data_IF_373959671290
#
_entry.id   IF_373959671290
#
_cell.length_a   1.000
_cell.length_b   1.000
_cell.length_c   1.000
_cell.angle_alpha   90.00
_cell.angle_beta   90.00
_cell.angle_gamma   90.00
#
_symmetry.space_group_name_H-M   'P 1'
#
loop_
_entity.id
_entity.type
_entity.pdbx_description
1 polymer ?
#
# COMPACT_ATOMS: atom_id res chain seq x y z
N UNK A 1 -6.51 35.02 7.31
CA UNK A 1 -6.37 33.82 6.97
C UNK A 1 -5.21 32.66 7.82
N UNK A 2 -6.65 32.03 8.63
CA UNK A 2 -5.66 31.35 9.79
C UNK A 2 -5.73 29.99 8.95
N UNK A 3 -3.92 29.80 8.62
CA UNK A 3 -3.83 28.97 7.70
C UNK A 3 -3.23 28.11 8.51
N UNK A 4 -3.43 26.51 8.39
CA UNK A 4 -2.90 25.55 9.26
C UNK A 4 -1.78 26.21 9.87
N UNK A 5 -1.30 26.33 11.21
CA UNK A 5 0.19 26.80 11.85
C UNK A 5 1.07 25.87 11.51
N UNK A 6 2.00 26.39 11.43
CA UNK A 6 3.26 25.38 10.47
C UNK A 6 3.93 25.01 11.83
N UNK A 7 3.45 23.20 12.45
CA UNK A 7 4.12 23.02 12.93
C UNK A 7 5.02 22.25 12.34
N UNK A 8 6.48 22.40 13.10
CA UNK A 8 7.42 21.44 12.84
C UNK A 8 7.19 19.75 12.67
N UNK A 9 6.54 19.73 14.02
CA UNK A 9 6.75 18.24 14.62
C UNK A 9 5.81 17.63 13.41
N UNK A 10 4.23 18.10 12.92
CA UNK A 10 3.98 17.85 11.79
C UNK A 10 4.66 17.83 10.51
N UNK A 11 5.44 18.91 10.55
CA UNK A 11 6.40 18.95 8.82
C UNK A 11 7.30 17.32 9.38
N UNK A 12 7.55 17.19 10.16
CA UNK A 12 8.45 16.07 10.26
C UNK A 12 8.03 15.04 9.91
N UNK A 13 6.62 14.64 10.60
CA UNK A 13 6.18 13.64 10.63
C UNK A 13 5.93 12.80 8.76
N UNK A 14 5.14 14.14 8.36
CA UNK A 14 5.40 13.93 6.80
C UNK A 14 6.00 13.62 6.19
N UNK A 15 7.59 14.32 5.98
CA UNK A 15 8.33 13.69 5.81
C UNK A 15 8.86 12.44 6.04
N UNK A 16 8.40 12.03 7.21
CA UNK A 16 8.98 10.19 7.49
C UNK A 16 8.05 9.61 6.77
N UNK A 17 6.35 10.08 6.99
CA UNK A 17 5.77 8.93 5.82
C UNK A 17 6.40 9.01 4.50
N UNK A 18 6.68 10.18 4.14
CA UNK A 18 7.10 10.29 2.61
C UNK A 18 7.99 9.78 2.56
N UNK A 19 8.64 9.62 3.20
CA UNK A 19 10.30 8.86 3.15
C UNK A 19 10.00 7.04 2.76
N UNK A 20 8.93 6.42 4.12
CA UNK A 20 8.49 5.37 4.37
C UNK A 20 8.18 5.21 2.77
N UNK A 21 7.01 5.58 1.98
CA UNK A 21 6.18 5.84 0.79
C UNK A 21 7.02 5.33 -0.02
N UNK A 22 8.11 5.92 -0.25
CA UNK A 22 9.36 6.19 -1.68
C UNK A 22 9.88 4.94 -1.30
N UNK A 23 10.37 4.52 -0.07
CA UNK A 23 11.47 4.00 0.26
C UNK A 23 10.21 2.20 -0.12
N UNK A 24 9.14 2.30 0.65
CA UNK A 24 8.23 1.24 0.16
C UNK A 24 8.43 0.78 -1.48
N UNK A 25 7.80 2.23 -2.42
CA UNK A 25 7.86 1.96 -4.13
C UNK A 25 9.28 1.85 -4.39
N UNK A 26 10.25 2.23 -4.02
CA UNK A 26 11.79 1.73 -4.35
C UNK A 26 11.92 0.19 -4.41
N UNK A 27 11.31 -0.04 -3.35
CA UNK A 27 11.54 -1.68 -2.65
C UNK A 27 11.06 -2.79 -3.48
N UNK A 28 9.38 -2.42 -4.07
CA UNK A 28 9.25 -2.86 -5.23
C UNK A 28 9.25 -2.79 -6.41
N UNK A 29 9.90 -1.92 -7.13
CA UNK A 29 10.35 -1.61 -8.04
C UNK A 29 11.67 -2.47 -8.42
N UNK A 30 12.63 -2.28 -7.86
CA UNK A 30 13.95 -3.09 -7.52
C UNK A 30 13.54 -4.89 -7.34
N UNK A 31 12.36 -5.19 -7.04
CA UNK A 31 12.04 -6.24 -6.85
C UNK A 31 12.72 -6.90 -5.39
N UNK A 32 12.76 -5.92 -4.82
CA UNK A 32 13.67 -6.29 -3.19
C UNK A 32 12.39 -6.76 -2.09
N UNK A 33 12.16 -8.02 -2.48
CA UNK A 33 10.50 -8.32 -1.82
C UNK A 33 10.98 -8.50 0.05
N UNK A 34 11.93 -9.69 -0.12
CA UNK A 34 12.07 -9.63 1.72
C UNK A 34 12.20 -8.69 2.12
N UNK A 35 12.97 -7.20 2.18
CA UNK A 35 13.32 -5.83 2.22
C UNK A 35 11.67 -5.32 2.59
N UNK A 36 10.86 -5.22 1.48
CA UNK A 36 9.90 -4.73 1.66
C UNK A 36 9.07 -5.46 2.74
N UNK A 37 8.85 -6.72 2.56
CA UNK A 37 8.24 -7.57 4.24
C UNK A 37 8.88 -6.75 5.48
N UNK A 38 9.84 -6.67 5.59
CA UNK A 38 10.40 -6.22 6.63
C UNK A 38 9.97 -4.43 7.30
N UNK A 39 9.30 -3.96 6.21
CA UNK A 39 8.65 -2.48 6.31
C UNK A 39 7.23 -2.50 7.57
N UNK A 40 7.01 -4.25 7.38
CA UNK A 40 5.58 -4.20 8.11
C UNK A 40 5.96 -4.82 9.04
N UNK A 41 4.83 -4.78 10.36
CA UNK A 41 4.86 -5.18 11.49
C UNK A 41 3.72 -6.55 11.78
N UNK A 42 4.23 -7.36 12.89
CA UNK A 42 3.50 -8.88 12.49
C UNK A 42 2.18 -9.01 12.10
N UNK A 43 1.54 -7.39 13.30
CA UNK A 43 -0.10 -7.72 12.81
C UNK A 43 -0.51 -6.61 11.40
N UNK A 44 0.40 -6.49 10.53
CA UNK A 44 0.19 -5.59 9.66
C UNK A 44 -1.42 -6.20 8.77
N UNK A 45 -2.11 -5.06 8.08
CA UNK A 45 -3.65 -5.77 7.54
C UNK A 45 -3.11 -5.21 5.95
N UNK A 46 -2.76 -5.57 5.30
CA UNK A 46 -2.57 -5.25 3.91
C UNK A 46 -3.88 -5.36 2.97
N UNK A 47 -4.30 -4.20 2.88
CA UNK A 47 -6.02 -4.12 2.27
C UNK A 47 -6.00 -3.17 0.89
N UNK A 48 -6.15 -4.00 -0.35
CA UNK A 48 -6.97 -3.15 -1.39
C UNK A 48 -8.06 -3.36 -2.15
N UNK A 49 -8.93 -2.39 -1.34
CA UNK A 49 -10.29 -2.50 -1.88
C UNK A 49 -10.71 -2.09 -2.89
N UNK A 50 -11.42 -3.39 -3.83
CA UNK A 50 -12.22 -2.83 -5.22
C UNK A 50 -12.95 -2.17 -5.10
N UNK A 51 -13.13 -1.15 -6.16
CA UNK A 51 -13.88 0.19 -6.33
C UNK A 51 -15.25 -0.29 -6.69
N UNK A 52 -16.52 0.38 -6.51
CA UNK A 52 -17.55 -0.52 -7.28
C UNK A 52 -17.90 0.89 -7.41
N UNK A 53 -18.77 1.05 -8.65
CA UNK A 53 -19.57 1.81 -9.54
C UNK A 53 -20.76 2.16 -8.85
N UNK A 54 -21.35 2.59 -8.07
CA UNK A 54 -22.60 2.87 -7.26
C UNK A 54 -23.20 4.20 -7.51
N UNK A 55 -24.63 4.27 -6.85
CA UNK A 55 -25.55 5.38 -7.58
C UNK A 55 -24.83 6.77 -6.70
N UNK A 56 -25.02 7.88 -6.49
CA UNK A 56 -24.15 8.33 -5.94
C UNK A 56 -24.62 9.10 -4.79
N UNK A 57 -25.81 8.74 -4.75
CA UNK A 57 -26.32 9.29 -3.22
C UNK A 57 -25.93 7.96 -2.40
N UNK A 58 -25.66 6.70 -2.45
CA UNK A 58 -24.53 5.81 -1.47
C UNK A 58 -22.87 5.51 -1.69
N UNK A 59 -22.26 6.64 -1.74
CA UNK A 59 -20.54 6.76 -1.26
C UNK A 59 -20.19 5.75 -0.80
N UNK A 60 -20.95 5.17 0.34
CA UNK A 60 -20.51 4.42 1.34
C UNK A 60 -20.13 3.14 0.83
N UNK A 61 -20.62 2.89 -0.28
CA UNK A 61 -20.99 1.28 -1.21
C UNK A 61 -19.61 0.96 -2.13
N UNK A 62 -19.08 2.83 -2.43
CA UNK A 62 -18.06 2.90 -3.81
C UNK A 62 -17.06 1.28 -3.53
N UNK A 63 -16.66 1.44 -2.43
CA UNK A 63 -15.63 0.57 -1.74
C UNK A 63 -15.72 -0.82 -1.30
N UNK A 64 -15.03 -1.83 -1.34
CA UNK A 64 -15.16 -3.40 -0.82
C UNK A 64 -14.39 -3.26 0.44
N UNK A 65 -15.45 -3.40 1.20
CA UNK A 65 -15.04 -3.42 3.14
C UNK A 65 -14.26 -4.56 3.05
N UNK A 66 -13.22 -4.79 4.08
CA UNK A 66 -12.33 -5.60 4.26
C UNK A 66 -13.52 -6.80 5.47
N UNK A 67 -12.90 -8.07 4.76
CA UNK A 67 -13.25 -9.26 5.18
C UNK A 67 -14.83 -9.18 4.89
N UNK A 68 -15.35 -8.59 3.96
CA UNK A 68 -17.06 -9.03 3.71
C UNK A 68 -17.04 -8.73 2.22
N UNK A 69 -16.10 -8.19 1.75
CA UNK A 69 -16.18 -8.02 0.35
C UNK A 69 -15.06 -8.91 -0.33
N UNK A 70 -15.43 -8.76 -1.52
CA UNK A 70 -13.73 -9.27 -2.56
C UNK A 70 -13.20 -7.86 -3.09
N UNK A 71 -12.25 -8.18 -2.85
CA UNK A 71 -11.03 -7.45 -2.95
C UNK A 71 -9.59 -7.53 -3.37
N UNK A 72 -9.21 -6.71 -3.57
CA UNK A 72 -7.68 -7.33 -4.22
C UNK A 72 -6.85 -7.60 -3.71
N UNK A 73 -7.04 -7.20 -2.08
CA UNK A 73 -5.70 -7.51 -1.41
C UNK A 73 -6.49 -7.59 0.30
N UNK A 74 -6.52 -8.39 0.57
CA UNK A 74 -7.03 -8.24 2.21
C UNK A 74 -6.20 -9.41 3.46
N UNK A 75 -4.91 -9.24 3.42
CA UNK A 75 -4.34 -9.79 3.96
C UNK A 75 -2.83 -9.78 5.02
N UNK A 76 -2.90 -10.75 5.79
CA UNK A 76 -1.82 -10.60 7.10
C UNK A 76 -0.56 -10.99 6.36
N UNK A 77 0.12 -10.67 6.89
CA UNK A 77 2.05 -11.23 6.91
C UNK A 77 2.28 -12.48 6.64
N UNK A 78 1.42 -13.51 7.12
CA UNK A 78 1.71 -14.82 6.72
C UNK A 78 1.42 -14.59 4.91
N UNK A 79 0.61 -13.98 4.62
CA UNK A 79 0.28 -14.42 3.54
C UNK A 79 0.85 -13.90 2.32
N UNK A 80 1.36 -12.32 2.58
CA UNK A 80 2.24 -11.72 2.43
C UNK A 80 3.44 -12.40 2.15
N UNK A 81 3.86 -13.00 2.62
CA UNK A 81 5.30 -14.02 3.07
C UNK A 81 5.18 -15.09 1.95
N UNK A 82 3.76 -15.63 2.04
CA UNK A 82 3.80 -16.84 1.38
C UNK A 82 3.69 -16.23 -0.69
N UNK A 83 3.55 -14.73 -0.71
CA UNK A 83 3.24 -14.49 -1.80
C UNK A 83 5.19 -13.87 -2.71
N UNK A 84 5.45 -13.47 -1.35
CA UNK A 84 7.10 -13.75 -2.03
C UNK A 84 7.75 -14.56 -2.19
N UNK A 85 7.59 -15.51 -1.26
CA UNK A 85 8.30 -17.30 -1.57
C UNK A 85 7.90 -17.36 -2.66
N UNK A 86 6.44 -17.49 -3.55
CA UNK A 86 5.88 -18.13 -4.42
C UNK A 86 6.63 -17.48 -5.98
N UNK A 87 6.83 -16.04 -5.79
CA UNK A 87 7.32 -15.05 -6.74
C UNK A 87 8.78 -15.60 -6.76
N UNK A 88 9.54 -15.94 -5.72
CA UNK A 88 10.85 -16.69 -5.56
C UNK A 88 11.19 -17.69 -6.65
N UNK A 89 10.00 -18.82 -6.02
CA UNK A 89 9.96 -19.85 -6.94
C UNK A 89 10.13 -19.90 -8.51
N UNK A 90 9.68 -18.51 -8.86
CA UNK A 90 9.85 -18.54 -10.11
C UNK A 90 8.28 -19.28 -10.63
N UNK A 91 7.54 -19.63 -10.65
CA UNK A 91 6.27 -20.39 -10.68
C UNK A 91 4.74 -19.47 -10.95
N UNK A 92 5.59 -18.12 -10.87
CA UNK A 92 4.26 -17.11 -11.44
C UNK A 92 4.29 -16.53 -12.68
N UNK A 93 3.44 -17.45 -13.95
CA UNK A 93 3.49 -17.99 -14.96
C UNK A 93 2.65 -16.27 -15.72
N UNK A 94 2.45 -15.21 -14.93
CA UNK A 94 2.18 -14.01 -15.77
C UNK A 94 2.83 -12.96 -16.15
N UNK A 95 4.01 -13.68 -15.22
CA UNK A 95 4.79 -12.62 -15.79
C UNK A 95 6.52 -13.15 -15.76
N UNK A 96 6.96 -13.71 -17.02
CA UNK A 96 7.66 -14.36 -17.27
C UNK A 96 7.99 -13.62 -19.13
N UNK A 97 9.10 -12.80 -19.17
CA UNK A 97 10.26 -12.40 -18.10
C UNK A 97 9.46 -11.26 -17.39
N UNK A 98 9.98 -11.07 -16.26
CA UNK A 98 9.13 -10.45 -14.88
C UNK A 98 8.72 -9.33 -15.54
N UNK A 99 7.75 -7.65 -15.48
CA UNK A 99 7.63 -6.83 -15.61
C UNK A 99 8.25 -5.79 -15.43
N UNK A 100 8.61 -5.11 -15.59
CA UNK A 100 9.71 -4.02 -15.54
C UNK A 100 8.15 -2.44 -14.77
N UNK A 101 8.56 -2.30 -13.71
CA UNK A 101 7.55 -1.23 -12.78
C UNK A 101 7.85 -0.18 -12.59
N UNK A 102 7.08 1.13 -12.48
CA UNK A 102 8.15 2.22 -11.65
C UNK A 102 6.46 2.76 -10.28
N UNK A 103 6.65 2.67 -9.52
CA UNK A 103 5.74 3.21 -8.98
C UNK A 103 6.17 4.33 -7.94
N UNK A 104 5.14 5.18 -8.15
CA UNK A 104 4.84 6.93 -8.39
C UNK A 104 4.22 7.32 -7.38
N UNK A 105 4.71 7.74 -6.07
CA UNK A 105 3.66 7.79 -5.05
C UNK A 105 3.63 9.69 -4.64
N UNK A 106 2.51 10.07 -4.90
CA UNK A 106 1.87 11.87 -4.71
C UNK A 106 0.68 11.94 -3.99
N UNK A 107 0.51 13.23 -3.79
CA UNK A 107 -0.61 13.49 -2.64
C UNK A 107 -0.63 12.97 -1.33
N UNK A 108 0.41 12.87 -0.58
CA UNK A 108 0.71 12.56 0.33
C UNK A 108 0.04 13.68 1.33
N UNK A 109 -1.12 12.89 2.75
CA UNK A 109 -1.68 13.93 3.48
C UNK A 109 -1.86 13.38 4.84
N UNK A 110 -1.66 14.02 5.85
CA UNK A 110 -1.73 13.61 7.09
C UNK A 110 -3.44 13.79 7.71
N UNK A 111 -3.98 13.08 7.80
CA UNK A 111 -5.46 13.44 7.62
C UNK A 111 -5.63 14.09 9.48
N UNK A 112 -4.41 12.89 10.06
CA UNK A 112 -5.24 13.09 11.28
C UNK A 112 -3.64 12.59 12.38
N UNK A 113 -3.29 13.30 13.38
CA UNK A 113 -2.41 12.91 14.79
C UNK A 113 -2.98 13.16 15.74
#
# INVERSE_FOLDING_TARGET
MTGPSLDLSRLLLKEEIQDLLYREAELLDERRYEDWLDLFTEDVHYWVPMRRNVPSQDPALEFTRAGLDVTWFDEGKDTLTRRVKQIRTGVHWAEEPPSRVCHMVSNVQIVGA
#
